data_IF_899845331644
#
_entry.id   IF_899845331644
#
_cell.length_a   1.000
_cell.length_b   1.000
_cell.length_c   1.000
_cell.angle_alpha   90.00
_cell.angle_beta   90.00
_cell.angle_gamma   90.00
#
_symmetry.space_group_name_H-M   'P 1'
#
loop_
_entity.id
_entity.type
_entity.pdbx_description
1 polymer ?
#
# COMPACT_ATOMS: atom_id res chain seq x y z
N UNK A 1 -18.62 35.41 32.81
CA UNK A 1 -17.39 35.85 32.05
C UNK A 1 -16.48 34.61 31.96
N UNK A 2 -16.78 33.93 32.20
CA UNK A 2 -15.15 32.83 31.88
C UNK A 2 -15.27 31.59 31.08
N UNK A 3 -17.06 31.51 30.72
CA UNK A 3 -17.10 30.51 29.64
C UNK A 3 -16.69 30.92 28.52
N UNK A 4 -16.31 32.23 28.24
CA UNK A 4 -16.24 32.50 26.59
C UNK A 4 -15.06 32.45 26.57
N UNK A 5 -13.53 31.97 27.40
CA UNK A 5 -11.78 32.03 26.90
C UNK A 5 -12.02 30.56 26.58
N UNK A 6 -12.73 29.79 27.04
CA UNK A 6 -12.52 28.35 26.74
C UNK A 6 -13.61 27.87 25.40
N UNK A 7 -14.90 28.71 25.02
CA UNK A 7 -14.91 28.22 24.01
C UNK A 7 -14.51 28.96 22.59
N UNK A 8 -13.72 29.96 23.17
CA UNK A 8 -13.38 31.19 21.79
C UNK A 8 -11.62 29.91 21.72
N UNK A 9 -11.42 29.37 22.52
CA UNK A 9 -9.94 28.26 22.63
C UNK A 9 -10.25 27.10 21.67
N UNK A 10 -11.68 26.28 22.04
CA UNK A 10 -12.16 25.29 21.70
C UNK A 10 -12.18 25.88 19.48
N UNK A 11 -12.73 26.86 19.83
CA UNK A 11 -13.32 27.40 18.20
C UNK A 11 -11.65 27.62 17.58
N UNK A 12 -10.68 28.46 17.80
CA UNK A 12 -9.23 28.52 17.56
C UNK A 12 -9.00 27.40 17.28
N UNK A 13 -8.95 26.28 18.33
CA UNK A 13 -8.59 25.03 18.07
C UNK A 13 -9.22 23.81 16.85
N UNK A 14 -10.43 23.68 16.46
CA UNK A 14 -11.40 23.18 15.75
C UNK A 14 -11.05 24.26 14.75
N UNK A 15 -10.61 25.37 14.32
CA UNK A 15 -10.36 25.90 12.98
C UNK A 15 -8.75 25.81 12.69
N UNK A 16 -7.75 25.74 13.52
CA UNK A 16 -6.52 25.75 13.56
C UNK A 16 -6.06 24.18 13.17
N UNK A 17 -6.52 22.90 13.80
CA UNK A 17 -6.71 21.82 13.91
C UNK A 17 -6.93 21.27 12.58
N UNK A 18 -8.51 21.88 12.80
CA UNK A 18 -9.23 21.63 10.93
C UNK A 18 -8.55 22.03 9.78
N UNK A 19 -8.11 23.23 9.78
CA UNK A 19 -7.89 23.82 8.77
C UNK A 19 -6.45 22.93 8.21
N UNK A 20 -5.53 23.10 9.00
CA UNK A 20 -4.42 21.88 8.87
C UNK A 20 -4.69 20.57 8.50
N UNK A 21 -5.44 19.59 8.76
CA UNK A 21 -6.10 18.32 8.42
C UNK A 21 -6.69 18.46 7.20
N UNK A 22 -7.83 19.16 6.50
CA UNK A 22 -8.34 19.80 5.33
C UNK A 22 -6.97 19.96 4.22
N UNK A 23 -5.98 20.96 4.81
CA UNK A 23 -4.66 20.93 3.78
C UNK A 23 -3.77 20.00 3.98
N UNK A 24 -3.36 19.04 4.84
CA UNK A 24 -3.08 17.78 4.58
C UNK A 24 -3.63 16.82 4.11
N UNK A 25 -5.07 16.96 3.99
CA UNK A 25 -6.01 15.81 3.10
C UNK A 25 -5.64 16.39 1.23
N UNK A 26 -5.71 17.29 1.51
CA UNK A 26 -5.40 17.97 0.05
C UNK A 26 -4.28 18.05 -0.73
N UNK A 27 -3.20 17.75 0.02
CA UNK A 27 -1.97 17.29 -0.63
C UNK A 27 -1.98 15.85 -0.48
N UNK A 28 -2.55 14.70 0.36
CA UNK A 28 -2.46 13.99 0.32
C UNK A 28 -3.24 13.48 -0.78
N UNK A 29 -4.10 14.28 -1.09
CA UNK A 29 -5.13 13.82 -2.64
C UNK A 29 -4.32 13.76 -4.12
N UNK A 30 -3.38 15.41 -4.03
CA UNK A 30 -2.73 15.61 -4.63
C UNK A 30 -1.13 14.72 -4.96
N UNK A 31 -1.12 14.35 -3.95
CA UNK A 31 0.35 13.65 -4.39
C UNK A 31 -0.64 12.45 -4.88
N UNK A 32 -1.18 11.68 -4.45
CA UNK A 32 -1.98 10.56 -4.48
C UNK A 32 -2.74 10.35 -6.07
N UNK A 33 -2.90 11.45 -6.68
CA UNK A 33 -3.36 12.00 -7.79
C UNK A 33 -2.20 11.61 -8.95
N UNK A 34 -1.34 12.59 -7.95
CA UNK A 34 0.34 12.27 -9.04
C UNK A 34 0.36 11.01 -9.12
N UNK A 35 0.61 10.27 -8.04
CA UNK A 35 1.07 8.83 -7.85
C UNK A 35 0.32 7.74 -8.81
N UNK A 36 -1.18 8.03 -9.07
CA UNK A 36 -2.49 7.44 -9.98
C UNK A 36 -1.60 8.00 -11.38
N UNK A 37 -1.30 9.30 -11.83
CA UNK A 37 -1.23 9.90 -12.59
C UNK A 37 0.26 9.21 -13.40
N UNK A 38 1.01 8.94 -12.71
CA UNK A 38 2.47 8.53 -13.47
C UNK A 38 2.47 7.27 -13.65
N UNK A 39 1.74 6.33 -11.93
CA UNK A 39 1.57 4.96 -12.86
C UNK A 39 0.86 4.96 -13.64
N UNK A 40 -0.68 5.24 -14.68
CA UNK A 40 -1.15 5.43 -15.39
C UNK A 40 -0.44 5.75 -16.85
N UNK A 41 0.11 6.86 -17.05
CA UNK A 41 1.05 7.31 -18.35
C UNK A 41 2.38 7.18 -18.29
N UNK A 42 3.39 6.86 -17.22
CA UNK A 42 4.08 6.26 -17.44
C UNK A 42 4.26 4.57 -16.59
N UNK A 43 4.05 3.80 -17.02
CA UNK A 43 4.33 2.26 -16.03
C UNK A 43 5.82 2.25 -16.05
N UNK A 44 6.12 2.34 -15.13
CA UNK A 44 7.27 2.27 -14.70
C UNK A 44 7.22 0.20 -14.23
N UNK A 45 7.80 -0.20 -15.44
CA UNK A 45 7.72 -1.63 -14.90
C UNK A 45 8.66 -2.09 -13.92
N UNK A 46 7.46 -2.18 -12.63
CA UNK A 46 7.53 -2.24 -11.54
C UNK A 46 8.62 -3.83 -11.72
N UNK A 47 9.84 -4.08 -11.87
CA UNK A 47 10.42 -5.29 -11.35
C UNK A 47 10.04 -5.52 -9.77
N UNK A 48 9.61 -7.07 -9.19
CA UNK A 48 8.35 -7.30 -8.02
C UNK A 48 8.94 -6.19 -6.57
N UNK A 49 8.90 -5.48 -6.88
CA UNK A 49 9.20 -4.23 -4.60
C UNK A 49 8.59 -5.63 -3.77
N UNK A 50 7.51 -6.48 -4.14
CA UNK A 50 6.65 -6.94 -3.35
C UNK A 50 7.40 -8.43 -2.93
N UNK A 51 8.27 -8.48 -3.70
CA UNK A 51 8.88 -9.80 -2.44
C UNK A 51 9.67 -9.36 -1.38
N UNK A 52 9.82 -8.19 -0.76
CA UNK A 52 10.21 -8.08 0.18
C UNK A 52 9.48 -7.62 1.65
N UNK A 53 8.27 -7.45 1.71
CA UNK A 53 7.44 -7.25 2.59
C UNK A 53 6.87 -8.68 2.73
N UNK A 54 6.17 -9.39 2.19
CA UNK A 54 5.56 -10.73 2.16
C UNK A 54 6.14 -11.98 3.11
N UNK A 55 7.63 -11.38 2.82
CA UNK A 55 8.31 -12.43 3.97
C UNK A 55 8.04 -12.43 5.19
N UNK A 56 7.83 -11.42 5.67
CA UNK A 56 8.15 -11.09 6.85
C UNK A 56 6.75 -11.42 7.72
N UNK A 57 5.53 -11.53 7.20
CA UNK A 57 4.62 -12.03 7.96
C UNK A 57 3.41 -12.87 7.37
N UNK A 58 3.89 -13.91 6.62
CA UNK A 58 3.28 -15.00 5.93
C UNK A 58 3.23 -16.58 6.23
N UNK A 59 4.12 -16.81 6.47
CA UNK A 59 4.94 -18.25 6.70
C UNK A 59 4.03 -19.30 7.68
N UNK A 60 2.84 -18.99 7.48
CA UNK A 60 2.32 -20.11 8.12
C UNK A 60 0.89 -20.48 7.35
N UNK A 61 1.14 -21.00 5.76
CA UNK A 61 -0.06 -21.11 4.82
C UNK A 61 -0.06 -22.83 5.57
N UNK A 62 -1.14 -23.21 5.97
CA UNK A 62 -1.81 -24.62 5.57
C UNK A 62 -1.97 -25.10 4.24
N UNK A 63 -1.80 -26.49 3.99
CA UNK A 63 -2.25 -27.45 2.91
C UNK A 63 -3.41 -27.08 1.94
N UNK A 64 -3.11 -25.96 1.49
CA UNK A 64 -4.08 -25.46 0.51
C UNK A 64 -3.82 -25.75 -0.93
N UNK A 65 -4.47 -26.61 -1.37
CA UNK A 65 -4.24 -27.25 -3.01
C UNK A 65 -4.42 -26.15 -3.83
N UNK A 66 -3.57 -25.25 -3.87
CA UNK A 66 -3.87 -23.43 -4.53
C UNK A 66 -2.65 -24.05 -5.86
N UNK A 67 -4.11 -24.28 -6.64
CA UNK A 67 -3.61 -24.68 -8.21
C UNK A 67 -2.58 -24.07 -8.98
N UNK A 68 -2.13 -22.52 -8.33
CA UNK A 68 -1.12 -22.00 -8.89
C UNK A 68 0.35 -22.36 -8.51
N UNK A 69 0.24 -23.02 -7.01
CA UNK A 69 1.44 -23.42 -6.63
C UNK A 69 1.63 -25.09 -7.17
N UNK A 70 0.94 -25.53 -7.26
CA UNK A 70 0.65 -26.78 -8.41
C UNK A 70 1.25 -26.55 -9.67
N UNK A 71 0.66 -25.77 -10.28
CA UNK A 71 1.24 -25.22 -11.64
C UNK A 71 3.08 -24.66 -11.66
N UNK A 72 3.28 -24.41 -10.67
CA UNK A 72 4.76 -23.70 -10.64
C UNK A 72 5.53 -24.57 -10.14
N UNK A 73 5.11 -25.54 -9.23
CA UNK A 73 5.97 -27.02 -9.10
C UNK A 73 6.29 -27.50 -10.24
N UNK A 74 5.02 -27.77 -11.15
CA UNK A 74 5.41 -28.90 -12.12
C UNK A 74 5.82 -28.16 -13.08
N UNK A 75 6.17 -26.67 -13.36
CA UNK A 75 6.71 -26.04 -14.35
C UNK A 75 7.91 -26.28 -13.81
N UNK A 76 8.75 -26.18 -12.58
CA UNK A 76 9.77 -26.28 -12.29
C UNK A 76 10.42 -27.67 -12.33
N UNK A 77 10.14 -28.28 -12.14
CA UNK A 77 10.26 -30.13 -12.89
C UNK A 77 10.81 -30.37 -13.94
N UNK A 78 9.28 -29.84 -14.80
CA UNK A 78 9.56 -29.92 -16.54
C UNK A 78 11.05 -29.28 -16.73
N UNK A 79 11.38 -28.01 -16.20
CA UNK A 79 12.17 -27.22 -16.34
C UNK A 79 13.52 -28.06 -16.24
N UNK A 80 13.70 -28.42 -14.76
CA UNK A 80 14.58 -29.46 -14.04
C UNK A 80 15.27 -30.38 -14.71
N UNK A 81 13.90 -31.39 -15.29
CA UNK A 81 14.20 -32.74 -16.43
C UNK A 81 14.43 -32.27 -17.63
N UNK A 82 14.06 -31.40 -18.23
CA UNK A 82 14.81 -31.13 -19.29
C UNK A 82 16.06 -30.30 -19.60
N UNK A 83 16.30 -29.86 -18.58
CA UNK A 83 18.49 -29.11 -18.04
C UNK A 83 19.16 -30.46 -18.26
N UNK A 84 18.22 -31.87 -17.29
CA UNK A 84 19.28 -33.09 -16.93
C UNK A 84 19.49 -34.02 -18.06
N UNK A 85 18.39 -33.96 -19.21
CA UNK A 85 18.74 -34.26 -20.10
C UNK A 85 19.19 -33.68 -21.40
#
# INVERSE_FOLDING_TARGET
>A
MQGDIVSQGVELMLFGMGTVVVFLALLVVSTTAMSRFIARYFPESEAPALAALERLHGQQSEPSDDPNLVAAISAAIHQYRAKKH
#
